data_IF_900770874622
#
_entry.id   IF_900770874622
#
_cell.length_a   1.000
_cell.length_b   1.000
_cell.length_c   1.000
_cell.angle_alpha   90.00
_cell.angle_beta   90.00
_cell.angle_gamma   90.00
#
_symmetry.space_group_name_H-M   'P 1'
#
loop_
_entity.id
_entity.type
_entity.pdbx_description
1 polymer ?
#
# COMPACT_ATOMS: atom_id res chain seq x y z
N UNK A 1 -16.97 -21.73 -24.62
CA UNK A 1 -15.85 -21.02 -25.03
C UNK A 1 -16.14 -19.62 -25.02
N UNK A 2 -15.49 -19.10 -24.14
CA UNK A 2 -16.48 -17.34 -23.96
C UNK A 2 -15.59 -17.00 -25.51
N UNK A 3 -16.56 -16.10 -26.45
CA UNK A 3 -15.57 -15.50 -27.69
C UNK A 3 -14.84 -14.23 -26.94
N UNK A 4 -13.48 -13.98 -27.28
CA UNK A 4 -12.65 -13.48 -26.87
C UNK A 4 -12.70 -12.03 -27.92
N UNK A 5 -12.49 -11.20 -27.12
CA UNK A 5 -12.62 -9.44 -28.32
C UNK A 5 -11.78 -8.96 -27.78
N UNK A 6 -11.04 -8.28 -28.19
CA UNK A 6 -9.79 -7.75 -27.37
C UNK A 6 -10.62 -5.90 -27.15
N UNK A 7 -10.58 -5.44 -26.13
CA UNK A 7 -11.31 -4.11 -26.05
C UNK A 7 -10.43 -2.99 -25.81
N UNK A 8 -10.67 -2.28 -27.07
CA UNK A 8 -9.53 -1.35 -27.40
C UNK A 8 -10.24 0.44 -26.57
N UNK A 9 -9.96 0.53 -25.46
CA UNK A 9 -10.33 1.64 -25.09
C UNK A 9 -8.66 2.56 -24.74
N UNK A 10 -10.04 3.77 -23.84
CA UNK A 10 -8.53 5.08 -23.50
C UNK A 10 -8.02 4.53 -22.36
N UNK A 11 -7.40 5.08 -21.41
CA UNK A 11 -6.26 4.86 -19.90
C UNK A 11 -7.65 5.28 -18.78
N UNK A 12 -8.83 6.35 -19.29
CA UNK A 12 -10.09 6.38 -18.63
C UNK A 12 -10.74 5.20 -18.68
N UNK A 13 -10.97 4.56 -19.87
CA UNK A 13 -12.22 3.42 -19.94
C UNK A 13 -11.82 2.35 -19.64
N UNK A 14 -10.55 2.26 -19.20
CA UNK A 14 -9.73 1.29 -18.34
C UNK A 14 -9.96 1.04 -16.96
N UNK A 15 -9.42 2.53 -16.61
CA UNK A 15 -10.09 2.77 -14.99
C UNK A 15 -11.23 2.71 -14.87
N UNK A 16 -12.51 3.06 -15.96
CA UNK A 16 -14.04 2.60 -15.78
C UNK A 16 -14.40 1.22 -15.29
N UNK A 17 -13.64 0.28 -16.87
CA UNK A 17 -13.57 -0.95 -16.34
C UNK A 17 -13.14 -1.32 -14.77
N UNK A 18 -12.10 -0.95 -14.56
CA UNK A 18 -11.56 -1.78 -13.57
C UNK A 18 -11.86 -0.80 -12.31
N UNK A 19 -12.98 -0.19 -11.91
CA UNK A 19 -13.58 0.37 -11.00
C UNK A 19 -15.30 -0.23 -11.30
N UNK A 20 -15.45 -0.77 -11.89
CA UNK A 20 -16.66 -1.96 -12.57
C UNK A 20 -16.63 -3.38 -11.28
N UNK A 21 -15.28 -3.10 -11.73
CA UNK A 21 -14.46 -4.65 -10.57
C UNK A 21 -14.78 -4.75 -9.41
N UNK A 22 -14.03 -3.58 -9.28
CA UNK A 22 -13.88 -3.08 -7.34
C UNK A 22 -15.79 -2.92 -7.20
N UNK A 23 -16.54 -2.56 -7.95
CA UNK A 23 -17.92 -2.92 -7.50
C UNK A 23 -18.23 -3.58 -7.32
N UNK A 24 -18.21 -4.83 -7.79
CA UNK A 24 -18.70 -6.04 -7.74
C UNK A 24 -17.82 -6.81 -6.67
N UNK A 25 -17.00 -6.74 -6.40
CA UNK A 25 -15.92 -6.96 -5.15
C UNK A 25 -16.89 -6.15 -3.71
N UNK A 26 -16.93 -5.36 -3.62
CA UNK A 26 -17.86 -4.61 -2.77
C UNK A 26 -19.02 -5.48 -2.16
N UNK A 27 -19.77 -5.63 -3.85
CA UNK A 27 -21.39 -6.15 -3.46
C UNK A 27 -20.98 -7.91 -3.18
N UNK A 28 -19.90 -8.45 -3.56
CA UNK A 28 -19.76 -9.80 -3.51
C UNK A 28 -19.47 -10.26 -1.83
N UNK A 29 -18.90 -9.03 -0.97
CA UNK A 29 -18.42 -8.54 0.22
C UNK A 29 -19.74 -8.61 0.88
N UNK A 30 -20.35 -7.83 0.69
CA UNK A 30 -21.60 -7.05 1.19
C UNK A 30 -22.70 -8.31 1.60
N UNK A 31 -22.70 -9.46 0.10
CA UNK A 31 -23.46 -10.49 0.38
C UNK A 31 -23.21 -11.49 1.09
N UNK A 32 -21.85 -11.97 1.14
CA UNK A 32 -21.39 -12.65 2.38
C UNK A 32 -21.43 -12.75 3.36
N UNK A 33 -21.30 -11.25 3.89
CA UNK A 33 -21.47 -9.98 5.43
C UNK A 33 -23.18 -10.92 5.36
N UNK A 34 -23.95 -10.48 4.87
CA UNK A 34 -25.76 -10.75 5.02
C UNK A 34 -25.99 -12.03 5.04
N UNK A 35 -25.52 -13.14 4.64
CA UNK A 35 -25.62 -14.14 4.58
C UNK A 35 -24.72 -15.21 5.61
N UNK A 36 -23.49 -14.56 6.14
CA UNK A 36 -22.95 -14.47 7.58
C UNK A 36 -24.05 -14.63 9.07
N UNK A 37 -24.63 -13.15 8.44
CA UNK A 37 -25.56 -13.03 9.45
C UNK A 37 -26.91 -13.59 9.91
N UNK A 38 -27.74 -14.44 8.88
CA UNK A 38 -28.81 -15.08 8.46
C UNK A 38 -28.17 -16.52 8.65
N UNK A 39 -27.65 -16.86 8.49
CA UNK A 39 -27.59 -18.87 8.93
C UNK A 39 -26.62 -19.10 9.74
N UNK A 40 -27.38 -19.59 10.72
CA UNK A 40 -27.30 -20.14 11.66
C UNK A 40 -27.27 -21.85 11.39
N UNK A 41 -25.95 -22.59 11.16
CA UNK A 41 -25.75 -24.21 11.61
C UNK A 41 -26.52 -25.07 10.87
N UNK A 42 -27.09 -24.90 9.74
CA UNK A 42 -28.60 -25.98 8.94
C UNK A 42 -27.50 -26.06 7.77
N UNK A 43 -27.06 -25.53 7.04
CA UNK A 43 -26.99 -26.08 5.57
C UNK A 43 -25.39 -25.75 5.43
N UNK A 44 -24.81 -26.65 5.30
CA UNK A 44 -23.30 -27.15 4.17
C UNK A 44 -23.33 -26.49 2.81
N UNK A 45 -23.38 -24.84 2.94
CA UNK A 45 -23.62 -24.18 1.37
C UNK A 45 -22.16 -24.50 0.90
N UNK A 46 -22.18 -25.41 -0.23
CA UNK A 46 -21.46 -25.37 -1.45
C UNK A 46 -21.13 -23.48 -1.86
N UNK A 47 -20.72 -22.97 -0.93
CA UNK A 47 -20.14 -21.92 -1.65
C UNK A 47 -19.44 -21.18 -2.58
N UNK A 48 -20.42 -20.72 -3.55
CA UNK A 48 -19.25 -20.36 -4.88
C UNK A 48 -18.64 -19.51 -4.35
N UNK A 49 -17.15 -20.03 -4.22
CA UNK A 49 -16.32 -18.76 -4.00
C UNK A 49 -16.18 -17.88 -5.27
N UNK A 50 -16.19 -16.85 -4.94
CA UNK A 50 -16.58 -15.79 -5.97
C UNK A 50 -14.75 -15.20 -6.22
N UNK A 51 -14.63 -15.30 -5.08
CA UNK A 51 -12.59 -14.92 -4.78
C UNK A 51 -11.79 -15.08 -6.34
N UNK A 52 -11.80 -16.23 -6.69
CA UNK A 52 -11.08 -16.66 -7.61
C UNK A 52 -11.30 -16.01 -9.00
N UNK A 53 -13.02 -16.09 -8.99
CA UNK A 53 -13.67 -15.62 -10.43
C UNK A 53 -12.92 -14.17 -10.53
N UNK A 54 -13.12 -13.36 -9.29
CA UNK A 54 -13.14 -11.79 -9.51
C UNK A 54 -10.89 -11.91 -9.74
N UNK A 55 -10.50 -12.40 -9.27
CA UNK A 55 -8.61 -12.83 -9.50
C UNK A 55 -8.53 -12.88 -11.00
N UNK A 56 -9.36 -13.68 -11.57
CA UNK A 56 -9.02 -13.98 -12.99
C UNK A 56 -9.63 -12.97 -13.58
N UNK A 57 -10.68 -11.98 -13.58
CA UNK A 57 -11.01 -11.24 -14.13
C UNK A 57 -10.01 -9.81 -13.95
N UNK A 58 -9.40 -9.76 -12.68
CA UNK A 58 -8.70 -8.67 -12.26
C UNK A 58 -7.40 -8.92 -13.40
N UNK A 59 -6.44 -10.30 -13.05
CA UNK A 59 -5.54 -10.72 -13.92
C UNK A 59 -5.66 -10.46 -15.49
N UNK A 60 -7.26 -10.35 -16.09
CA UNK A 60 -7.41 -10.50 -17.50
C UNK A 60 -7.41 -8.84 -17.72
N UNK A 61 -8.06 -8.27 -16.71
CA UNK A 61 -7.94 -6.73 -16.84
C UNK A 61 -6.40 -6.22 -17.13
N UNK A 62 -5.58 -6.61 -16.09
CA UNK A 62 -4.32 -6.15 -16.22
C UNK A 62 -3.27 -6.33 -17.52
N UNK A 63 -3.48 -7.99 -18.23
CA UNK A 63 -2.93 -8.23 -19.46
C UNK A 63 -3.45 -7.50 -20.31
N UNK A 64 -5.04 -6.82 -20.84
CA UNK A 64 -5.43 -6.11 -21.18
C UNK A 64 -4.80 -4.84 -21.34
N UNK A 65 -5.00 -4.28 -20.45
CA UNK A 65 -4.37 -2.80 -19.77
C UNK A 65 -2.81 -2.75 -20.48
N UNK A 66 -2.06 -3.93 -19.67
CA UNK A 66 -0.44 -3.92 -20.23
C UNK A 66 -0.17 -3.91 -21.94
N UNK A 67 -1.36 -4.79 -22.28
CA UNK A 67 -1.49 -4.49 -24.10
C UNK A 67 -1.49 -3.72 -24.53
N UNK A 68 -2.57 -2.82 -24.36
CA UNK A 68 -3.28 -1.78 -24.66
C UNK A 68 -1.68 -0.75 -24.69
N UNK A 69 -1.19 -0.24 -23.58
CA UNK A 69 -0.10 0.39 -23.29
C UNK A 69 1.03 0.73 -24.19
N UNK A 70 1.14 -0.85 -24.32
CA UNK A 70 2.40 -1.51 -25.18
C UNK A 70 2.57 -0.82 -26.81
N UNK A 71 1.26 -1.23 -27.12
CA UNK A 71 -0.02 -0.69 -28.40
C UNK A 71 0.55 1.41 -28.53
N UNK A 72 0.08 1.73 -27.72
CA UNK A 72 0.21 3.07 -27.98
C UNK A 72 1.62 3.50 -27.46
N UNK A 73 2.64 2.91 -27.27
CA UNK A 73 3.92 3.09 -26.89
C UNK A 73 3.97 2.45 -28.04
N UNK A 74 4.13 1.90 -28.63
CA UNK A 74 4.75 1.15 -30.08
C UNK A 74 3.94 2.46 -31.41
N UNK A 75 2.69 2.61 -31.06
CA UNK A 75 2.58 3.76 -31.95
C UNK A 75 3.02 4.93 -31.83
N UNK A 76 3.51 5.28 -31.34
CA UNK A 76 3.95 6.92 -31.07
C UNK A 76 3.43 7.61 -30.23
N UNK A 77 2.37 7.43 -30.10
CA UNK A 77 1.02 7.99 -29.29
C UNK A 77 1.78 8.48 -28.63
N UNK A 78 1.66 9.97 -27.75
CA UNK A 78 2.45 10.47 -26.39
C UNK A 78 0.74 9.62 -25.57
N UNK A 79 1.44 8.66 -24.79
CA UNK A 79 0.45 7.93 -24.12
C UNK A 79 0.42 8.35 -22.47
N UNK A 80 0.96 9.40 -22.23
CA UNK A 80 0.94 10.12 -21.32
C UNK A 80 0.07 11.44 -21.27
N UNK A 81 -0.60 11.65 -22.10
CA UNK A 81 -1.51 12.96 -22.82
C UNK A 81 -2.59 12.37 -22.90
N UNK A 82 -2.75 10.96 -22.77
CA UNK A 82 -4.13 10.22 -23.22
C UNK A 82 -4.71 9.98 -20.98
N UNK A 83 -4.11 10.77 -20.06
CA UNK A 83 -4.13 10.64 -18.51
C UNK A 83 -5.15 11.78 -18.59
N UNK A 84 -6.09 11.66 -17.31
CA UNK A 84 -7.19 12.86 -16.71
C UNK A 84 -6.45 13.80 -16.16
N UNK A 85 -4.93 13.83 -15.65
CA UNK A 85 -4.41 14.97 -15.00
C UNK A 85 -3.72 16.20 -15.93
N UNK A 86 -3.96 17.56 -15.73
CA UNK A 86 -2.99 18.56 -16.24
C UNK A 86 -1.43 18.28 -16.22
N UNK A 87 -0.80 17.96 -15.01
CA UNK A 87 0.11 17.29 -14.66
C UNK A 87 0.43 16.18 -15.57
N UNK A 88 -0.11 15.43 -16.01
CA UNK A 88 0.46 14.57 -16.97
C UNK A 88 0.67 14.99 -18.53
N UNK A 89 -0.14 16.12 -18.49
CA UNK A 89 -0.08 16.96 -19.89
C UNK A 89 1.30 18.12 -20.07
N UNK A 90 1.68 17.91 -18.55
CA UNK A 90 3.27 18.82 -18.59
C UNK A 90 4.12 17.88 -18.00
N UNK A 91 3.94 16.61 -18.24
CA UNK A 91 5.37 15.66 -17.98
C UNK A 91 5.31 14.88 -16.64
N UNK A 92 4.44 15.42 -15.65
CA UNK A 92 4.61 15.33 -13.97
C UNK A 92 3.52 14.33 -13.26
N UNK A 93 2.15 13.89 -14.03
CA UNK A 93 1.60 13.35 -13.40
C UNK A 93 2.40 11.79 -13.27
N UNK A 94 1.51 11.11 -12.46
CA UNK A 94 1.49 9.31 -12.65
C UNK A 94 -0.37 9.03 -12.88
N UNK A 95 -0.79 9.10 -13.78
CA UNK A 95 -2.16 8.68 -13.68
C UNK A 95 -2.34 6.89 -13.88
N UNK A 96 -1.29 6.69 -14.73
CA UNK A 96 -1.06 5.36 -14.82
C UNK A 96 -0.33 4.36 -14.00
N UNK A 97 0.05 5.13 -12.74
CA UNK A 97 0.18 4.38 -11.57
C UNK A 97 -0.92 4.30 -10.57
N UNK A 98 -1.85 5.69 -10.61
CA UNK A 98 -3.13 5.29 -10.37
C UNK A 98 -4.13 3.95 -10.58
N UNK A 99 -4.14 3.59 -12.06
CA UNK A 99 -5.08 2.58 -12.40
C UNK A 99 -4.45 0.62 -12.07
N UNK A 100 -2.58 1.02 -11.88
CA UNK A 100 -2.27 -0.23 -11.01
C UNK A 100 -2.12 -0.46 -9.76
N UNK A 101 -2.30 0.92 -8.74
CA UNK A 101 -2.88 1.00 -7.47
C UNK A 101 -3.61 0.91 -7.38
N UNK A 102 -5.18 1.18 -8.02
CA UNK A 102 -6.08 0.34 -7.94
C UNK A 102 -6.57 -1.30 -8.32
N UNK A 103 -5.53 -1.34 -9.13
CA UNK A 103 -5.52 -3.05 -9.36
C UNK A 103 -5.19 -3.82 -8.47
N UNK A 104 -3.87 -3.48 -7.49
CA UNK A 104 -3.05 -3.77 -6.17
C UNK A 104 -4.15 -4.03 -5.20
N UNK A 105 -4.93 -2.75 -4.76
CA UNK A 105 -5.66 -2.26 -4.13
C UNK A 105 -6.99 -2.97 -4.24
N UNK A 106 -7.19 -3.66 -5.57
CA UNK A 106 -8.61 -4.45 -5.90
C UNK A 106 -8.03 -5.99 -5.36
N UNK A 107 -6.92 -6.31 -5.60
CA UNK A 107 -6.49 -7.94 -5.22
C UNK A 107 -6.24 -7.98 -3.81
N UNK A 108 -5.78 -7.04 -3.08
CA UNK A 108 -6.39 -6.74 -1.87
C UNK A 108 -7.83 -6.88 -1.02
N UNK A 109 -8.19 -6.37 -1.67
CA UNK A 109 -9.92 -5.89 -0.98
C UNK A 109 -10.62 -7.45 -1.50
N UNK A 110 -10.18 -8.01 -2.38
CA UNK A 110 -11.15 -9.12 -2.27
C UNK A 110 -11.19 -10.30 -1.39
N UNK A 111 -10.16 -10.25 -0.26
CA UNK A 111 -10.00 -10.77 0.90
C UNK A 111 -9.69 -10.33 2.37
N UNK A 112 -9.14 -8.91 2.03
CA UNK A 112 -9.00 -8.14 3.70
C UNK A 112 -9.76 -7.03 3.08
N UNK A 113 -10.46 -6.03 4.66
CA UNK A 113 -10.75 -4.75 4.24
C UNK A 113 -10.32 -3.92 5.20
N UNK A 114 -10.20 -2.71 4.80
CA UNK A 114 -9.56 -1.55 5.69
C UNK A 114 -10.06 -1.12 6.86
N UNK A 115 -11.26 -1.46 7.18
CA UNK A 115 -12.09 -1.06 8.22
C UNK A 115 -11.45 -2.12 9.26
N UNK A 116 -11.54 -3.52 9.13
CA UNK A 116 -11.08 -4.59 9.51
C UNK A 116 -9.94 -4.29 9.89
N UNK A 117 -8.73 -4.27 9.34
CA UNK A 117 -7.40 -3.85 10.07
C UNK A 117 -7.18 -2.78 10.55
N UNK A 118 -8.29 -1.60 10.31
CA UNK A 118 -8.44 -0.54 11.42
C UNK A 118 -8.96 -0.85 12.80
N UNK A 119 -9.89 -1.69 12.90
CA UNK A 119 -10.34 -1.97 14.00
C UNK A 119 -9.43 -2.77 15.03
N UNK A 120 -8.76 -3.80 14.18
CA UNK A 120 -7.34 -4.67 14.89
C UNK A 120 -6.26 -3.76 15.35
N UNK A 121 -5.94 -2.37 14.43
CA UNK A 121 -4.91 -1.94 14.96
C UNK A 121 -5.76 -0.54 15.81
N UNK A 122 -6.53 -0.93 16.52
CA UNK A 122 -7.32 0.09 17.32
C UNK A 122 -8.24 1.06 17.85
N UNK A 123 -8.87 1.05 16.43
CA UNK A 123 -9.78 1.73 15.92
C UNK A 123 -11.24 2.14 16.78
N UNK A 124 -11.50 2.94 17.11
CA UNK A 124 -12.34 3.57 18.55
C UNK A 124 -14.13 3.53 17.73
N UNK A 125 -13.43 4.04 16.45
CA UNK A 125 -14.62 4.88 15.72
C UNK A 125 -14.19 3.96 14.43
N UNK A 126 -15.44 3.50 13.41
CA UNK A 126 -15.00 3.53 11.81
C UNK A 126 -16.48 4.21 11.51
N UNK A 127 -16.31 5.10 10.46
CA UNK A 127 -16.80 5.58 9.44
C UNK A 127 -18.06 6.35 10.63
N UNK A 128 -17.69 7.18 11.80
CA UNK A 128 -18.39 7.34 12.91
C UNK A 128 -19.08 6.46 13.47
N UNK A 129 -19.34 5.34 13.63
CA UNK A 129 -19.98 4.74 14.70
C UNK A 129 -18.51 4.14 15.48
N UNK A 130 -19.17 3.77 17.26
CA UNK A 130 -18.14 3.29 17.45
C UNK A 130 -18.24 1.98 17.12
N UNK A 131 -16.58 1.24 17.90
CA UNK A 131 -16.37 -0.11 17.95
C UNK A 131 -16.85 -0.98 19.21
N UNK A 132 -17.71 -1.50 19.23
CA UNK A 132 -17.62 -2.50 20.61
C UNK A 132 -16.60 -3.44 20.73
N UNK A 133 -16.45 -3.53 22.29
CA UNK A 133 -15.56 -4.42 22.38
C UNK A 133 -15.95 -5.83 21.73
N UNK A 134 -17.32 -6.12 21.78
CA UNK A 134 -17.17 -7.29 21.06
C UNK A 134 -16.99 -7.66 19.40
N UNK A 135 -17.14 -6.68 18.95
CA UNK A 135 -16.84 -6.34 17.40
C UNK A 135 -15.02 -5.94 17.72
N UNK A 136 -14.51 -5.51 18.27
CA UNK A 136 -12.80 -5.63 18.20
C UNK A 136 -12.59 -6.99 18.50
N UNK A 137 -12.93 -7.83 19.25
CA UNK A 137 -12.83 -9.77 19.28
C UNK A 137 -12.77 -10.04 17.93
N UNK A 138 -14.02 -10.14 17.67
CA UNK A 138 -14.52 -10.43 16.27
C UNK A 138 -13.31 -10.14 15.10
N UNK A 139 -13.51 -8.96 14.89
CA UNK A 139 -12.23 -8.70 13.80
C UNK A 139 -11.05 -9.15 14.22
N UNK A 140 -10.48 -9.18 15.28
CA UNK A 140 -9.21 -10.08 15.85
C UNK A 140 -9.28 -11.44 15.24
N UNK A 141 -10.00 -12.15 15.60
CA UNK A 141 -10.17 -13.48 15.46
C UNK A 141 -10.23 -13.73 13.35
N UNK A 142 -11.05 -12.74 13.21
CA UNK A 142 -11.15 -12.97 11.38
C UNK A 142 -10.07 -12.36 10.89
N UNK A 143 -9.15 -11.46 11.64
CA UNK A 143 -7.59 -11.60 10.93
C UNK A 143 -7.05 -12.41 10.81
N UNK A 144 -6.73 -12.70 12.26
CA UNK A 144 -5.96 -14.21 12.47
C UNK A 144 -6.35 -15.82 11.79
N UNK A 145 -7.74 -15.73 11.78
CA UNK A 145 -7.81 -16.95 10.09
C UNK A 145 -7.59 -16.13 8.68
N UNK A 146 -7.60 -15.01 8.90
CA UNK A 146 -7.39 -14.83 7.19
C UNK A 146 -5.95 -14.94 6.67
N UNK A 147 -5.26 -14.58 8.33
CA UNK A 147 -3.74 -14.57 7.88
C UNK A 147 -3.14 -16.16 7.88
N UNK A 148 -4.47 -16.67 8.18
CA UNK A 148 -3.54 -18.28 8.09
C UNK A 148 -4.08 -19.12 6.29
N UNK A 149 -4.97 -18.14 5.66
CA UNK A 149 -5.19 -18.57 4.28
C UNK A 149 -4.51 -18.40 3.39
N UNK A 150 -4.64 -19.21 2.13
CA UNK A 150 -3.82 -18.48 1.13
C UNK A 150 -4.29 -17.21 0.35
N UNK A 151 -5.27 -16.59 0.81
CA UNK A 151 -5.79 -15.59 0.85
C UNK A 151 -5.14 -14.59 1.00
N UNK A 152 -4.60 -14.48 2.51
CA UNK A 152 -3.56 -13.28 2.75
C UNK A 152 -1.98 -13.48 2.37
N UNK A 153 -1.53 -14.58 1.61
CA UNK A 153 -0.63 -14.29 0.56
C UNK A 153 -0.62 -13.58 -0.41
N UNK A 154 -2.11 -14.20 -1.04
CA UNK A 154 -2.32 -13.30 -1.92
C UNK A 154 -2.15 -11.74 -1.92
N UNK A 155 -3.00 -11.34 -0.92
CA UNK A 155 -3.12 -9.92 -0.60
C UNK A 155 -1.75 -9.24 -0.08
N UNK A 156 -0.91 -9.96 0.52
CA UNK A 156 0.52 -9.22 1.10
C UNK A 156 1.69 -9.50 -0.34
N UNK A 157 1.06 -10.15 -1.07
CA UNK A 157 2.29 -10.12 -2.47
C UNK A 157 1.55 -8.85 -3.39
N UNK A 158 -0.13 -8.44 -3.32
CA UNK A 158 -0.02 -6.76 -3.95
C UNK A 158 0.47 -5.73 -2.89
N UNK A 159 0.33 -6.32 -1.67
CA UNK A 159 0.67 -5.12 -0.51
C UNK A 159 1.78 -4.54 -0.72
N UNK A 160 2.78 -5.67 -1.14
CA UNK A 160 4.06 -5.16 -1.33
C UNK A 160 4.67 -5.06 -2.66
N UNK A 161 3.82 -5.53 -3.80
CA UNK A 161 4.19 -4.65 -4.93
C UNK A 161 3.42 -3.13 -5.22
N UNK A 162 2.12 -2.62 -4.36
CA UNK A 162 2.37 -1.55 -3.99
C UNK A 162 2.63 -0.67 -3.48
N UNK A 163 3.86 -0.97 -2.24
CA UNK A 163 4.50 -0.49 -1.68
C UNK A 163 5.81 -0.12 -2.87
N UNK A 164 5.99 -1.04 -3.66
CA UNK A 164 7.16 -0.89 -4.66
C UNK A 164 6.64 0.49 -5.44
N UNK A 165 5.75 0.20 -6.07
CA UNK A 165 5.17 0.90 -7.12
C UNK A 165 5.18 2.47 -6.00
N UNK A 166 4.68 2.30 -5.22
CA UNK A 166 4.09 4.11 -4.73
C UNK A 166 5.96 4.37 -4.17
N UNK A 167 6.99 3.73 -3.72
CA UNK A 167 7.82 4.03 -2.57
C UNK A 167 8.98 3.90 -3.38
N UNK A 168 9.08 2.96 -4.18
CA UNK A 168 10.30 2.87 -4.85
C UNK A 168 10.36 2.82 -6.39
N UNK A 169 9.61 4.12 -7.21
CA UNK A 169 9.56 3.84 -8.50
C UNK A 169 10.60 3.43 -8.85
N UNK A 170 10.46 2.38 -10.12
CA UNK A 170 11.59 2.10 -10.86
C UNK A 170 12.06 3.24 -12.06
N UNK A 171 13.39 3.96 -11.95
CA UNK A 171 13.74 4.82 -12.67
C UNK A 171 14.11 4.38 -13.93
N UNK A 172 13.07 4.16 -14.54
CA UNK A 172 12.23 4.39 -15.92
C UNK A 172 12.07 5.81 -16.40
N UNK A 173 12.95 6.38 -17.45
CA UNK A 173 12.73 7.97 -18.05
C UNK A 173 13.45 8.81 -17.05
N UNK A 174 15.02 8.58 -17.35
CA UNK A 174 15.86 10.05 -17.15
C UNK A 174 15.45 10.51 -18.54
N UNK A 175 15.09 12.10 -18.66
CA UNK A 175 14.95 12.86 -19.99
C UNK A 175 16.37 12.74 -20.79
N UNK A 176 16.58 11.69 -21.79
CA UNK A 176 17.89 11.89 -22.61
C UNK A 176 18.63 13.39 -22.73
N UNK A 177 17.73 14.75 -22.23
CA UNK A 177 18.04 16.05 -22.29
C UNK A 177 18.97 16.12 -21.06
N UNK A 178 19.36 15.93 -20.13
CA UNK A 178 19.89 16.10 -19.02
C UNK A 178 21.67 15.14 -18.77
N UNK A 179 21.89 14.27 -19.85
CA UNK A 179 22.35 13.74 -20.39
C UNK A 179 24.04 14.67 -20.24
N UNK A 180 23.73 15.97 -20.91
CA UNK A 180 25.11 17.01 -21.07
C UNK A 180 25.67 17.84 -20.00
N UNK A 181 25.24 17.83 -18.93
CA UNK A 181 25.88 18.03 -18.28
C UNK A 181 26.88 17.32 -16.98
N UNK A 182 28.10 17.03 -17.59
CA UNK A 182 28.71 15.88 -17.58
C UNK A 182 29.90 16.41 -15.83
N UNK A 183 29.13 16.28 -15.02
CA UNK A 183 29.61 16.54 -13.76
C UNK A 183 30.10 15.10 -12.98
N UNK A 184 31.22 14.66 -12.44
CA UNK A 184 31.25 13.43 -12.19
C UNK A 184 30.80 13.30 -10.34
N UNK A 185 30.96 14.05 -9.44
CA UNK A 185 30.70 14.02 -8.23
C UNK A 185 29.16 14.27 -8.04
N UNK A 186 28.46 14.41 -9.19
CA UNK A 186 27.12 14.63 -8.91
C UNK A 186 26.13 12.88 -9.31
N UNK A 187 27.12 12.30 -9.94
CA UNK A 187 26.30 10.69 -9.90
C UNK A 187 26.23 9.93 -8.55
N UNK A 188 27.03 9.96 -7.93
CA UNK A 188 27.39 9.15 -6.77
C UNK A 188 26.17 9.66 -5.62
N UNK A 189 26.12 10.84 -5.34
CA UNK A 189 24.99 11.54 -4.51
C UNK A 189 23.41 11.57 -5.61
N UNK A 190 22.82 11.49 -6.54
CA UNK A 190 21.97 11.17 -7.16
C UNK A 190 21.56 9.87 -7.17
N UNK A 191 22.45 8.65 -6.81
CA UNK A 191 21.76 7.23 -6.67
C UNK A 191 20.82 7.16 -5.83
N UNK A 192 21.30 7.87 -4.57
CA UNK A 192 20.35 7.84 -2.97
C UNK A 192 19.13 8.80 -3.01
N UNK A 193 18.81 9.75 -3.83
CA UNK A 193 18.28 11.16 -3.80
C UNK A 193 17.30 10.80 -4.88
N UNK A 194 16.54 9.70 -5.15
CA UNK A 194 14.83 10.39 -6.31
C UNK A 194 14.30 10.63 -5.26
N UNK A 195 12.88 11.68 -5.66
CA UNK A 195 12.76 12.26 -4.98
C UNK A 195 11.34 11.48 -4.45
N UNK A 196 11.49 11.63 -2.83
CA UNK A 196 10.82 10.61 -1.91
C UNK A 196 8.65 10.93 -2.11
N UNK A 197 8.54 9.81 -2.35
CA UNK A 197 6.73 10.00 -2.50
C UNK A 197 6.34 10.63 -1.20
N UNK A 198 5.76 12.17 -1.35
CA UNK A 198 5.20 12.80 -0.10
C UNK A 198 3.36 13.06 -0.72
N UNK A 199 2.47 12.47 0.00
CA UNK A 199 1.38 13.11 -0.24
C UNK A 199 1.00 14.26 -0.14
N UNK A 200 1.54 15.30 0.78
CA UNK A 200 1.22 16.71 0.73
C UNK A 200 1.00 17.13 -1.08
N UNK A 201 1.82 16.54 -2.01
CA UNK A 201 1.64 17.41 -3.44
C UNK A 201 0.55 16.44 -4.24
N UNK A 202 0.08 15.80 -3.37
CA UNK A 202 -1.41 14.85 -4.30
C UNK A 202 -2.34 15.69 -4.12
N UNK A 203 -2.93 15.22 -5.24
CA UNK A 203 -4.23 16.65 -5.55
C UNK A 203 -5.90 15.14 -4.82
N UNK A 204 -5.34 13.95 -4.78
CA UNK A 204 -6.41 13.17 -4.30
C UNK A 204 -5.39 12.09 -3.70
N UNK A 205 -6.34 11.71 -2.13
CA UNK A 205 -5.58 11.02 -1.68
C UNK A 205 -5.54 9.69 -1.60
N UNK A 206 -5.74 8.97 -3.21
CA UNK A 206 -6.18 7.69 -3.84
C UNK A 206 -4.53 6.78 -3.84
N UNK A 207 -3.67 7.44 -4.23
CA UNK A 207 -2.40 6.55 -3.76
C UNK A 207 -2.00 6.50 -2.40
N UNK A 208 -1.82 7.47 -1.45
CA UNK A 208 -1.69 7.76 -0.03
C UNK A 208 -2.26 6.82 0.62
N UNK A 209 -4.08 6.51 0.59
CA UNK A 209 -4.86 5.83 0.76
C UNK A 209 -4.33 4.50 0.79
N UNK A 210 -3.79 3.81 -1.12
CA UNK A 210 -3.81 2.89 -0.91
C UNK A 210 -2.17 2.39 -0.48
N UNK A 211 -1.46 3.39 0.04
CA UNK A 211 -0.27 3.07 0.40
C UNK A 211 0.02 3.02 1.93
N UNK A 212 -1.37 3.38 2.44
CA UNK A 212 -1.38 3.00 3.74
C UNK A 212 -2.44 1.77 3.82
N UNK A 213 -2.89 1.46 3.14
CA UNK A 213 -3.75 0.16 2.62
C UNK A 213 -2.84 -1.14 2.95
N UNK A 214 -2.00 -0.92 1.89
CA UNK A 214 -0.67 -2.32 1.89
C UNK A 214 -0.06 -2.13 3.11
N UNK A 215 0.66 -1.19 3.79
CA UNK A 215 1.20 -1.09 5.02
C UNK A 215 0.22 -1.81 6.18
N UNK A 216 -0.91 -1.21 6.43
CA UNK A 216 -1.75 -2.26 7.35
C UNK A 216 -1.85 -3.71 6.60
N UNK A 217 -1.91 -3.96 5.77
CA UNK A 217 -2.11 -5.69 5.27
C UNK A 217 -0.67 -6.34 5.62
N UNK A 218 0.53 -5.48 5.82
CA UNK A 218 1.83 -6.40 5.73
C UNK A 218 2.13 -5.96 6.71
N UNK A 219 1.86 -5.21 7.78
CA UNK A 219 1.55 -5.21 9.40
C UNK A 219 1.27 -5.91 9.96
N UNK A 220 -0.72 -6.36 9.44
CA UNK A 220 -1.42 -7.30 10.07
C UNK A 220 -0.47 -8.75 9.85
N UNK A 221 -0.26 -9.03 8.96
CA UNK A 221 -0.13 -10.38 8.26
C UNK A 221 1.22 -10.67 9.19
N UNK A 222 2.75 -9.83 8.95
CA UNK A 222 3.63 -10.41 9.97
C UNK A 222 3.43 -10.35 11.25
N UNK A 223 2.16 -9.72 11.93
CA UNK A 223 1.85 -9.50 13.34
C UNK A 223 1.27 -10.70 13.57
N UNK A 224 0.08 -11.67 12.93
CA UNK A 224 -0.32 -12.70 13.05
C UNK A 224 0.26 -13.68 12.77
N UNK A 225 1.50 -13.46 12.26
CA UNK A 225 2.20 -14.78 11.45
C UNK A 225 3.71 -15.32 12.46
N UNK A 226 4.27 -13.57 12.81
CA UNK A 226 5.09 -13.82 13.66
C UNK A 226 5.31 -12.58 15.08
N UNK A 227 3.79 -12.82 15.79
CA UNK A 227 3.77 -12.12 16.67
C UNK A 227 4.35 -10.69 17.26
N UNK A 228 4.70 -10.22 18.28
CA UNK A 228 4.91 -9.16 18.85
C UNK A 228 5.98 -8.99 18.21
N UNK A 229 7.35 -8.07 17.50
CA UNK A 229 8.38 -7.83 17.47
C UNK A 229 9.35 -7.53 18.28
N UNK A 230 10.31 -8.26 18.64
CA UNK A 230 11.41 -8.97 19.65
C UNK A 230 12.99 -9.14 19.01
N UNK A 231 14.01 -8.52 19.19
CA UNK A 231 14.11 -7.49 20.24
C UNK A 231 12.99 -6.02 19.72
N UNK A 232 12.84 -4.74 20.38
CA UNK A 232 12.39 -3.72 19.44
C UNK A 232 13.34 -2.99 19.17
N UNK A 233 13.15 -2.42 17.54
CA UNK A 233 14.71 -1.66 17.04
C UNK A 233 14.59 -0.14 17.59
N UNK A 234 15.29 0.27 18.61
CA UNK A 234 15.23 1.64 19.53
C UNK A 234 15.67 2.63 18.51
N UNK A 235 16.65 2.19 17.88
CA UNK A 235 17.69 3.11 16.92
C UNK A 235 16.89 3.34 16.05
N UNK A 236 15.76 3.05 15.75
CA UNK A 236 14.86 3.97 14.48
C UNK A 236 13.51 5.11 15.16
N UNK A 237 13.94 4.86 16.40
CA UNK A 237 13.27 6.28 17.27
C UNK A 237 11.76 6.47 16.58
N UNK A 238 11.29 5.14 15.87
CA UNK A 238 9.47 5.45 15.53
C UNK A 238 8.43 4.05 16.61
N UNK A 239 7.20 4.62 16.92
CA UNK A 239 6.93 5.84 16.93
C UNK A 239 7.19 6.77 17.78
N UNK A 240 7.34 8.06 17.05
CA UNK A 240 7.79 9.19 17.93
C UNK A 240 6.89 9.17 19.92
N UNK A 241 7.92 9.19 20.62
CA UNK A 241 7.42 9.35 22.06
C UNK A 241 6.70 10.68 21.99
N UNK A 242 4.93 10.19 22.74
CA UNK A 242 4.12 11.31 22.82
C UNK A 242 4.25 12.27 23.64
N UNK A 243 5.20 12.24 24.70
CA UNK A 243 5.37 13.36 25.94
C UNK A 243 6.21 14.14 25.76
N UNK A 244 7.28 13.99 24.47
CA UNK A 244 7.84 15.06 24.47
C UNK A 244 7.48 15.90 23.80
N UNK A 245 7.69 17.50 24.60
CA UNK A 245 6.98 18.79 24.90
C UNK A 245 7.01 19.19 23.64
N UNK A 246 5.77 19.21 23.06
CA UNK A 246 5.68 20.42 21.62
C UNK A 246 6.33 21.38 21.44
N UNK A 247 7.17 21.79 20.83
CA UNK A 247 7.62 23.39 20.94
C UNK A 247 7.04 24.40 20.76
N UNK A 248 6.98 25.24 21.68
CA UNK A 248 5.82 26.14 21.24
C UNK A 248 5.75 26.65 19.50
N UNK A 249 5.24 26.44 19.02
CA UNK A 249 4.98 27.12 17.46
C UNK A 249 5.24 28.62 17.69
N UNK A 250 6.25 29.15 17.42
CA UNK A 250 6.93 30.62 16.78
C UNK A 250 7.08 31.01 15.68
N UNK A 251 6.32 31.76 15.77
CA UNK A 251 5.81 32.13 13.73
C UNK A 251 6.96 32.96 13.78
N UNK A 252 7.94 33.33 14.33
CA UNK A 252 9.51 34.52 14.32
C UNK A 252 10.42 33.56 13.54
N UNK A 253 10.38 32.75 13.98
CA UNK A 253 11.80 31.86 13.27
C UNK A 253 11.62 31.32 12.33
N UNK A 254 11.41 31.46 11.18
CA UNK A 254 11.23 31.14 9.58
C UNK A 254 12.37 32.12 8.90
N UNK A 255 13.53 31.39 9.09
CA UNK A 255 14.73 31.77 8.33
C UNK A 255 16.24 31.00 9.46
N UNK A 256 16.52 30.27 8.69
CA UNK A 256 17.83 29.61 9.28
C UNK A 256 17.94 28.61 10.50
N UNK A 257 17.11 27.60 10.15
CA UNK A 257 17.15 26.39 10.58
C UNK A 257 17.62 25.46 9.42
N UNK A 258 19.05 25.61 9.74
CA UNK A 258 20.15 24.20 9.67
C UNK A 258 18.90 23.01 9.50
N UNK A 259 19.47 22.46 8.21
CA UNK A 259 17.92 21.11 8.38
C UNK A 259 18.33 20.26 9.15
N UNK A 260 17.82 20.09 10.71
CA UNK A 260 18.79 19.29 11.24
C UNK A 260 18.88 17.88 11.20
N UNK A 261 20.56 17.98 10.96
CA UNK A 261 21.11 16.24 10.67
C UNK A 261 20.50 15.35 11.56
N UNK A 262 20.03 15.71 12.70
CA UNK A 262 19.33 14.67 13.27
C UNK A 262 17.91 13.83 12.27
N UNK A 263 17.16 14.65 12.42
CA UNK A 263 15.62 14.41 11.45
C UNK A 263 15.82 13.49 10.19
N UNK A 264 17.55 14.21 9.14
CA UNK A 264 17.57 13.16 8.24
C UNK A 264 18.48 11.96 8.32
N UNK A 265 19.18 11.81 9.55
CA UNK A 265 19.83 10.80 9.88
C UNK A 265 18.56 9.55 10.15
N UNK A 266 17.36 9.68 10.92
CA UNK A 266 16.14 8.96 11.26
C UNK A 266 15.79 8.75 10.16
N UNK A 267 15.53 9.83 9.19
CA UNK A 267 14.70 8.89 8.13
C UNK A 267 15.49 7.94 7.42
N UNK A 268 16.78 8.35 7.17
CA UNK A 268 17.42 7.12 6.20
C UNK A 268 17.58 5.66 6.92
N UNK A 269 17.88 6.22 8.16
CA UNK A 269 17.46 4.53 9.08
C UNK A 269 16.12 3.99 8.91
N UNK A 270 14.90 4.81 8.81
CA UNK A 270 13.75 4.47 9.19
C UNK A 270 13.78 3.51 7.30
N UNK A 271 14.41 4.66 6.19
CA UNK A 271 14.48 3.94 4.55
C UNK A 271 15.59 2.78 4.76
N UNK A 272 16.36 2.86 5.33
CA UNK A 272 17.04 1.43 5.03
C UNK A 272 16.47 0.02 5.53
N UNK A 273 15.97 0.29 6.89
CA UNK A 273 15.45 -0.54 7.74
C UNK A 273 14.12 -1.24 6.46
N UNK A 274 12.88 -0.57 6.35
CA UNK A 274 12.42 -0.47 5.06
C UNK A 274 12.89 -1.56 4.25
N UNK A 275 14.05 -0.77 3.12
CA UNK A 275 14.68 -1.57 2.24
C UNK A 275 14.93 -3.21 2.50
N UNK A 276 15.54 -3.23 3.76
CA UNK A 276 16.10 -4.40 3.57
C UNK A 276 15.10 -5.41 4.32
N UNK A 277 13.99 -5.25 5.16
CA UNK A 277 12.77 -5.51 4.75
C UNK A 277 12.11 -5.91 3.42
N UNK A 278 11.89 -5.11 3.22
CA UNK A 278 11.34 -5.69 1.79
C UNK A 278 12.34 -6.32 0.83
N UNK A 279 13.45 -6.28 0.98
CA UNK A 279 14.59 -7.42 0.20
C UNK A 279 14.20 -9.02 0.63
N UNK A 280 13.78 -8.84 1.96
CA UNK A 280 13.99 -10.12 2.71
C UNK A 280 12.71 -10.74 2.70
N UNK A 281 11.62 -10.24 2.30
CA UNK A 281 9.93 -10.86 2.58
C UNK A 281 9.83 -10.84 0.56
N UNK A 282 10.45 -10.21 0.11
CA UNK A 282 9.74 -9.64 -1.43
C UNK A 282 10.94 -9.44 -2.39
N UNK A 283 11.87 -10.14 -2.20
CA UNK A 283 13.30 -10.11 -3.63
C UNK A 283 13.06 -10.26 -4.91
N UNK A 284 13.68 -9.52 -5.75
CA UNK A 284 12.98 -9.62 -7.19
C UNK A 284 13.08 -10.82 -8.28
N UNK A 285 12.89 -12.09 -7.13
CA UNK A 285 13.17 -13.41 -7.67
C UNK A 285 11.48 -13.69 -7.31
N UNK A 286 10.47 -13.54 -6.88
CA UNK A 286 9.22 -13.32 -6.67
C UNK A 286 8.07 -12.33 -7.15
N UNK A 287 7.45 -13.24 -7.99
CA UNK A 287 7.04 -12.23 -9.20
C UNK A 287 5.31 -12.80 -9.82
N UNK A 288 5.34 -13.29 -8.73
CA UNK A 288 3.40 -13.94 -8.58
C UNK A 288 3.27 -14.16 -6.87
N UNK A 289 2.01 -14.43 -6.94
CA UNK A 289 1.70 -14.92 -5.17
C UNK A 289 2.03 -16.66 -5.20
N UNK A 290 2.43 -17.41 -6.24
CA UNK A 290 2.45 -18.51 -6.16
C UNK A 290 4.36 -18.24 -5.29
N UNK A 291 5.01 -17.48 -6.19
CA UNK A 291 6.17 -17.10 -5.72
C UNK A 291 6.51 -16.96 -4.18
N UNK A 292 5.39 -16.07 -4.02
CA UNK A 292 5.60 -15.79 -2.81
C UNK A 292 5.32 -16.44 -1.84
N UNK A 293 4.08 -17.21 -2.04
CA UNK A 293 3.60 -18.42 -1.17
C UNK A 293 4.87 -19.35 -0.65
N UNK A 294 5.60 -19.66 -1.70
CA UNK A 294 6.95 -20.74 -1.63
C UNK A 294 7.84 -19.91 -1.07
N UNK A 295 8.53 -18.55 -0.86
CA UNK A 295 9.27 -17.72 -0.70
C UNK A 295 9.02 -17.80 1.23
N UNK A 296 7.70 -17.18 1.35
CA UNK A 296 7.72 -17.14 2.45
C UNK A 296 7.82 -18.57 3.78
N UNK A 297 6.85 -19.21 3.10
CA UNK A 297 7.73 -20.66 3.32
C UNK A 297 9.15 -20.60 3.94
N UNK A 298 9.46 -20.46 3.22
CA UNK A 298 11.19 -20.09 3.50
C UNK A 298 11.57 -19.59 4.70
N UNK A 299 11.06 -18.41 4.92
CA UNK A 299 11.00 -17.22 6.13
C UNK A 299 10.52 -17.64 7.43
N UNK A 300 11.67 -18.05 8.20
CA UNK A 300 10.94 -18.05 9.31
C UNK A 300 10.70 -17.42 10.57
N UNK A 301 11.48 -16.09 10.39
CA UNK A 301 11.34 -15.15 11.62
C UNK A 301 11.62 -13.72 10.46
N UNK A 302 10.74 -12.53 11.24
CA UNK A 302 11.29 -11.15 10.64
C UNK A 302 9.98 -10.97 9.42
N UNK A 303 9.20 -11.50 9.73
CA UNK A 303 7.93 -11.16 8.52
C UNK A 303 7.16 -9.72 9.30
N UNK A 304 7.43 -9.44 10.68
CA UNK A 304 7.06 -8.53 11.64
C UNK A 304 7.97 -7.57 11.85
N UNK A 305 8.80 -7.34 10.90
CA UNK A 305 10.12 -6.28 10.95
C UNK A 305 9.77 -4.76 10.20
N UNK A 306 8.75 -4.79 10.51
CA UNK A 306 7.81 -3.48 9.37
C UNK A 306 7.92 -2.11 9.85
N UNK A 307 8.95 -2.02 11.12
CA UNK A 307 9.05 -0.85 11.79
C UNK A 307 9.49 0.40 10.64
N UNK A 308 10.48 0.30 10.15
CA UNK A 308 11.01 1.03 9.16
C UNK A 308 9.97 1.44 8.21
N UNK A 309 9.42 0.51 7.66
CA UNK A 309 8.19 0.69 6.56
C UNK A 309 6.85 1.35 7.31
N UNK A 310 6.57 1.64 8.38
CA UNK A 310 6.02 1.76 8.90
C UNK A 310 6.09 3.54 9.06
N UNK A 311 7.04 3.97 9.58
CA UNK A 311 8.10 5.02 9.93
C UNK A 311 8.08 5.86 7.76
N UNK A 312 8.46 5.11 7.49
CA UNK A 312 8.84 5.59 5.95
C UNK A 312 6.99 6.20 5.12
N UNK A 313 6.55 5.09 6.03
CA UNK A 313 5.01 5.81 5.28
C UNK A 313 4.19 6.84 6.11
N UNK A 314 4.47 6.75 7.35
CA UNK A 314 4.05 7.70 8.19
C UNK A 314 5.53 9.28 7.80
N UNK A 315 5.92 9.48 7.69
CA UNK A 315 6.57 10.75 7.08
C UNK A 315 5.98 11.04 5.88
N UNK A 316 5.74 10.23 4.53
CA UNK A 316 5.01 10.28 3.19
C UNK A 316 3.60 10.80 3.28
N UNK A 317 2.97 10.20 4.54
CA UNK A 317 1.86 10.95 4.64
C UNK A 317 1.71 12.26 5.57
N UNK A 318 2.69 12.84 6.04
CA UNK A 318 3.28 13.83 6.66
C UNK A 318 2.70 14.67 6.07
N UNK A 319 1.92 16.05 6.84
CA UNK A 319 1.90 17.65 5.82
C UNK A 319 1.27 17.11 4.66
N UNK A 320 -0.06 16.46 4.57
CA UNK A 320 -0.94 16.65 3.57
C UNK A 320 -2.34 17.36 4.26
N UNK A 321 -3.25 18.02 3.62
CA UNK A 321 -4.45 18.99 3.99
C UNK A 321 -5.54 17.86 4.14
N UNK A 322 -5.39 16.49 4.34
CA UNK A 322 -6.53 15.29 4.47
C UNK A 322 -6.09 14.59 5.73
N UNK A 323 -7.64 15.26 6.63
CA UNK A 323 -7.89 14.60 8.43
C UNK A 323 -7.93 13.35 7.98
N UNK A 324 -8.17 12.59 6.24
CA UNK A 324 -8.33 10.82 7.00
C UNK A 324 -6.81 10.21 6.77
N UNK A 325 -5.80 11.50 6.11
CA UNK A 325 -4.42 10.79 6.37
C UNK A 325 -3.67 11.12 7.84
N UNK A 326 -4.42 12.27 8.17
CA UNK A 326 -3.84 12.27 9.66
C UNK A 326 -4.31 11.71 10.79
N UNK A 327 -5.38 10.90 10.58
CA UNK A 327 -6.02 9.29 10.84
C UNK A 327 -4.80 8.02 10.64
N UNK A 328 -4.70 8.25 9.59
CA UNK A 328 -3.91 6.85 9.12
C UNK A 328 -2.69 7.28 9.44
N UNK A 329 -1.86 8.44 9.67
CA UNK A 329 -0.81 8.52 10.62
C UNK A 329 -0.74 7.67 11.78
N UNK A 330 -1.67 8.41 12.70
CA UNK A 330 -2.17 8.26 14.35
C UNK A 330 -2.34 6.38 14.32
N UNK A 331 -3.02 5.56 13.12
CA UNK A 331 -2.83 4.47 12.84
C UNK A 331 -1.74 3.85 12.70
N UNK A 332 -1.20 3.94 11.80
CA UNK A 332 0.42 3.47 11.97
C UNK A 332 1.32 3.70 13.09
N UNK A 333 1.10 4.50 13.82
CA UNK A 333 1.80 4.92 15.24
C UNK A 333 1.26 3.66 16.26
N UNK A 334 -0.38 3.24 16.23
CA UNK A 334 -0.83 2.47 17.12
C UNK A 334 -0.78 1.34 16.56
N UNK A 335 -0.19 0.88 15.42
CA UNK A 335 -0.15 -0.51 15.03
C UNK A 335 1.79 -0.92 15.60
N UNK A 336 2.29 0.24 15.34
CA UNK A 336 3.48 0.30 15.88
C UNK A 336 3.51 0.12 17.25
N UNK A 337 3.00 0.27 17.96
CA UNK A 337 2.46 0.17 19.57
C UNK A 337 2.26 -1.43 19.64
N UNK A 338 1.43 -1.59 19.10
CA UNK A 338 1.08 -3.28 18.72
C UNK A 338 1.97 -3.95 18.64
N UNK A 339 2.62 -3.81 17.79
CA UNK A 339 3.93 -4.49 17.53
C UNK A 339 5.02 -4.48 18.61
N UNK A 340 5.15 -3.63 19.59
CA UNK A 340 6.59 -3.23 20.67
C UNK A 340 5.23 -3.99 21.63
N UNK A 341 3.89 -3.85 22.37
CA UNK A 341 3.51 -4.46 23.63
C UNK A 341 2.49 -5.99 23.19
N UNK A 342 1.97 -6.17 22.06
CA UNK A 342 1.34 -6.95 21.58
C UNK A 342 -0.08 -6.68 21.23
N UNK A 343 -0.69 -7.47 21.02
CA UNK A 343 -2.58 -7.44 20.96
C UNK A 343 -3.34 -7.18 22.11
#
# INVERSE_FOLDING_TARGET
MFKRQPCRTNVFGWLVLLSGLLSIVGHMQQRDLLTSSLESDLVPNSSDKWQPKLIKALEWWKAEYESNLEHLRGAGLDWRRYSLSEENINGGGNDLALNLVLYHLGNINIYITMPELSVVAGASKILGRLVSPFEKRMMKEKVARWADSSGAIHAFYHALELIRLILFPIPDCQDPTEVLSGNPDSQSRRREAGPRYEASYEKLPNRSWALFSATMVIWAYGLQRDGPLKPWPTHLAYPPNPTAPAEPYDPVRCRDQDVDGASTRQESALAEDARTYLNHVFPATVKSPQDSARHLQQIKIGRNRVIGLLGVVDQALSGSGWELLDEASRRLKTAAMILKNGL
#
